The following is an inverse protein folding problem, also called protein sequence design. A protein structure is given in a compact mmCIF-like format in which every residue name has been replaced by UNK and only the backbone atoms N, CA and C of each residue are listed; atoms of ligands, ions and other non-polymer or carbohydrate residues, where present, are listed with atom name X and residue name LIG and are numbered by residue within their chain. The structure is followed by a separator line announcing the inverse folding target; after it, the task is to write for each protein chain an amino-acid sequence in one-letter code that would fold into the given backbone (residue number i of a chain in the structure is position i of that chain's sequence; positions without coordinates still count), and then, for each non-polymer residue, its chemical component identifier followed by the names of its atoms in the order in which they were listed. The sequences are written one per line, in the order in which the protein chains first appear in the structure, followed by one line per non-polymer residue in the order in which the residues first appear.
data_IF_328149527212
#
_entry.id   IF_328149527212
#
_cell.length_a   1.000
_cell.length_b   1.000
_cell.length_c   1.000
_cell.angle_alpha   90.00
_cell.angle_beta   90.00
_cell.angle_gamma   90.00
#
_symmetry.space_group_name_H-M   'P 1'
#
loop_
_entity.id
_entity.type
_entity.pdbx_description
1 polymer ?
#
# COMPACT_ATOMS: atom_id res chain seq x y z
N UNK A 1 -10.41 28.89 7.26
CA UNK A 1 -8.52 28.26 6.83
C UNK A 1 -8.95 26.54 7.09
N UNK A 2 -10.03 26.13 8.33
CA UNK A 2 -9.75 24.79 8.29
C UNK A 2 -9.85 23.43 7.01
N UNK A 3 -10.60 23.81 6.10
CA UNK A 3 -10.63 22.75 5.16
C UNK A 3 -9.36 22.62 4.44
N UNK A 4 -8.89 23.66 4.28
CA UNK A 4 -7.66 23.40 3.80
C UNK A 4 -6.98 22.31 3.56
N UNK A 5 -6.48 22.32 5.13
CA UNK A 5 -5.28 20.82 5.84
C UNK A 5 -6.46 19.79 5.53
N UNK A 6 -7.82 19.54 5.60
CA UNK A 6 -8.55 18.28 5.68
C UNK A 6 -8.29 17.98 3.91
N UNK A 7 -8.73 18.59 2.74
CA UNK A 7 -8.25 18.53 1.77
C UNK A 7 -7.14 17.83 1.18
N UNK A 8 -5.79 18.75 1.96
CA UNK A 8 -4.41 18.57 1.12
C UNK A 8 -4.23 16.73 2.11
N UNK A 9 -4.45 16.53 3.31
CA UNK A 9 -4.58 15.27 3.76
C UNK A 9 -5.14 13.68 3.49
N UNK A 10 -6.50 14.49 2.38
CA UNK A 10 -7.47 13.99 1.42
C UNK A 10 -6.76 13.74 0.45
N UNK A 11 -6.07 14.44 -0.01
CA UNK A 11 -5.49 14.14 -1.53
C UNK A 11 -4.06 13.51 -1.04
N UNK A 12 -3.32 13.85 0.10
CA UNK A 12 -2.14 13.00 0.57
C UNK A 12 -2.54 11.25 0.71
N UNK A 13 -3.69 10.85 1.00
CA UNK A 13 -4.01 9.76 1.60
C UNK A 13 -4.42 8.42 0.40
N UNK A 14 -5.58 9.76 -0.70
CA UNK A 14 -5.97 8.64 -1.72
C UNK A 14 -5.12 8.93 -3.06
N UNK A 15 -4.82 9.78 -2.84
CA UNK A 15 -3.77 10.01 -4.23
C UNK A 15 -2.01 9.74 -4.31
N UNK A 16 -1.67 10.67 -3.26
CA UNK A 16 -0.26 10.22 -3.10
C UNK A 16 0.18 9.12 -2.79
N UNK A 17 -0.28 8.38 -1.60
CA UNK A 17 -0.19 7.17 -0.97
C UNK A 17 0.04 6.12 -2.10
N UNK A 18 -1.59 5.83 -2.96
CA UNK A 18 -1.88 4.58 -3.79
C UNK A 18 -0.65 5.22 -5.20
N UNK A 19 -0.03 5.89 -5.76
CA UNK A 19 1.22 6.01 -6.18
C UNK A 19 1.91 5.56 -5.70
N UNK A 20 2.22 6.50 -4.43
CA UNK A 20 3.88 5.83 -4.23
C UNK A 20 3.93 4.31 -3.60
N UNK A 21 2.98 3.53 -3.43
CA UNK A 21 2.81 2.09 -3.84
C UNK A 21 3.31 1.70 -4.33
N UNK A 22 2.36 2.39 -5.70
CA UNK A 22 3.14 1.27 -7.21
C UNK A 22 4.58 2.06 -7.66
N UNK A 23 5.08 3.40 -7.63
CA UNK A 23 6.44 3.45 -7.65
C UNK A 23 7.46 2.79 -6.78
N UNK A 24 6.73 2.03 -5.37
CA UNK A 24 7.33 1.78 -4.66
C UNK A 24 7.79 0.00 -5.04
N UNK A 25 6.88 -0.49 -5.80
CA UNK A 25 6.61 -1.84 -5.95
C UNK A 25 7.40 -1.49 -7.37
N UNK A 26 7.04 -0.63 -8.41
CA UNK A 26 8.10 -0.29 -9.80
C UNK A 26 9.66 -0.37 -9.38
N UNK A 27 9.89 0.16 -8.18
CA UNK A 27 11.35 0.26 -8.11
C UNK A 27 11.60 -1.10 -7.39
N UNK A 28 11.46 -1.46 -6.79
CA UNK A 28 11.82 -2.72 -5.93
C UNK A 28 11.99 -3.88 -6.99
N UNK A 29 10.78 -3.91 -8.20
CA UNK A 29 10.82 -4.64 -9.56
C UNK A 29 12.04 -4.25 -10.69
N UNK A 30 12.36 -3.13 -10.70
CA UNK A 30 13.80 -2.90 -11.33
C UNK A 30 15.01 -2.85 -10.91
N UNK A 31 14.85 -3.00 -9.62
CA UNK A 31 16.18 -3.05 -8.46
C UNK A 31 16.62 -4.91 -8.62
N UNK A 32 15.59 -5.59 -8.95
CA UNK A 32 16.13 -7.14 -8.68
C UNK A 32 15.25 -7.71 -8.28
N UNK A 33 14.57 -7.32 -7.14
CA UNK A 33 13.70 -7.92 -6.00
C UNK A 33 12.59 -8.74 -7.00
N UNK A 34 12.65 -10.01 -6.47
CA UNK A 34 11.88 -11.27 -6.79
C UNK A 34 10.24 -10.60 -7.12
N UNK A 35 9.32 -11.20 -7.83
CA UNK A 35 8.17 -10.92 -7.77
C UNK A 35 7.21 -11.55 -6.58
N UNK A 36 8.00 -12.51 -6.31
CA UNK A 36 7.37 -13.25 -5.01
C UNK A 36 7.51 -12.82 -4.10
N UNK A 37 8.40 -12.04 -3.43
CA UNK A 37 8.80 -11.26 -2.27
C UNK A 37 7.95 -10.16 -2.66
N UNK A 38 8.18 -9.37 -3.67
CA UNK A 38 7.70 -7.89 -3.67
C UNK A 38 6.05 -8.06 -3.73
N UNK A 39 5.57 -9.45 -4.24
CA UNK A 39 3.98 -9.49 -4.17
C UNK A 39 3.26 -10.43 -3.27
N UNK A 40 4.20 -10.70 -2.05
CA UNK A 40 4.24 -11.60 -0.82
C UNK A 40 2.47 -11.60 -0.61
N UNK A 41 2.56 -10.48 -0.16
CA UNK A 41 1.30 -10.13 0.55
C UNK A 41 -0.21 -10.50 0.13
N UNK A 42 -0.04 -10.65 -1.71
CA UNK A 42 -0.97 -10.71 -2.09
C UNK A 42 -1.17 -12.45 -2.43
N UNK A 43 0.14 -12.93 -2.73
CA UNK A 43 0.14 -14.56 -2.67
C UNK A 43 -0.71 -14.68 -1.17
N UNK A 44 -0.06 -14.56 -0.23
CA UNK A 44 -0.77 -15.33 1.14
C UNK A 44 -2.53 -14.93 0.88
N UNK A 45 -3.18 -13.62 0.41
CA UNK A 45 -4.33 -13.44 0.37
C UNK A 45 -5.03 -14.75 -0.51
N UNK A 46 -4.16 -15.02 -1.70
CA UNK A 46 -4.80 -15.37 -2.71
C UNK A 46 -4.73 -17.50 -2.36
N UNK A 47 -3.47 -17.79 -1.54
CA UNK A 47 -3.35 -19.11 -1.00
C UNK A 47 -4.72 -19.18 -0.27
N UNK A 48 -4.99 -18.30 0.62
CA UNK A 48 -5.74 -18.55 1.93
C UNK A 48 -7.39 -18.25 1.39
N UNK A 49 -7.80 -17.69 0.35
CA UNK A 49 -9.09 -17.34 -0.53
C UNK A 49 -9.12 -18.96 -1.05
N UNK A 50 -7.92 -19.89 -1.93
CA UNK A 50 -7.43 -20.50 -2.53
C UNK A 50 -8.29 -21.97 -1.65
N UNK A 51 -7.87 -21.71 -0.36
CA UNK A 51 -8.04 -22.83 0.76
C UNK A 51 -9.48 -22.87 1.13
N UNK A 52 -10.44 -21.52 1.19
CA UNK A 52 -12.01 -21.76 1.43
C UNK A 52 -12.54 -21.93 0.04
N UNK A 53 -11.57 -22.23 -0.95
CA UNK A 53 -12.54 -22.75 -2.23
C UNK A 53 -12.36 -21.63 -2.88
N UNK A 54 -12.18 -20.13 -2.81
CA UNK A 54 -12.51 -19.34 -3.75
C UNK A 54 -11.31 -19.04 -4.81
N UNK A 55 -11.38 -19.26 -6.33
CA UNK A 55 -10.27 -19.16 -7.08
C UNK A 55 -9.98 -17.54 -7.52
N UNK A 56 -9.14 -17.08 -6.51
CA UNK A 56 -8.88 -15.30 -6.85
C UNK A 56 -8.01 -15.32 -7.98
N UNK A 57 -8.46 -14.41 -9.14
CA UNK A 57 -7.75 -13.56 -10.00
C UNK A 57 -6.14 -13.07 -9.68
N UNK A 58 -5.26 -13.13 -10.42
CA UNK A 58 -3.99 -12.36 -10.00
C UNK A 58 -4.18 -11.16 -9.52
N UNK A 59 -5.15 -10.00 -10.42
CA UNK A 59 -5.47 -8.85 -9.73
C UNK A 59 -5.63 -8.67 -8.64
N UNK A 60 -6.63 -9.76 -8.51
CA UNK A 60 -7.05 -9.42 -6.48
C UNK A 60 -5.72 -9.52 -5.71
N UNK A 61 -4.15 -10.16 -5.87
CA UNK A 61 -2.99 -10.48 -5.59
C UNK A 61 -2.30 -9.40 -5.63
N UNK A 62 -2.43 -8.73 -6.80
CA UNK A 62 -1.75 -7.28 -7.07
C UNK A 62 -2.16 -6.44 -6.52
N UNK A 63 -3.76 -6.06 -6.07
CA UNK A 63 -4.22 -5.25 -5.39
C UNK A 63 -4.32 -5.43 -3.63
N UNK A 64 -4.73 -6.72 -3.22
CA UNK A 64 -3.47 -6.93 -2.06
C UNK A 64 -2.48 -6.19 -1.91
N UNK A 65 -1.50 -6.45 -2.42
CA UNK A 65 0.03 -5.86 -2.95
C UNK A 65 -0.25 -4.20 -2.23
N UNK A 66 -0.64 -3.81 -3.31
CA UNK A 66 -0.95 -2.51 -3.07
C UNK A 66 -1.95 -1.36 -2.25
N UNK A 67 -2.62 -2.35 -2.17
CA UNK A 67 -3.52 -2.03 -0.52
C UNK A 67 -2.41 -1.75 0.81
N UNK A 68 -1.61 -3.05 0.66
CA UNK A 68 -0.74 -3.33 2.31
C UNK A 68 0.06 -2.24 1.67
N UNK A 69 1.04 -1.84 0.60
CA UNK A 69 2.22 -0.76 0.31
C UNK A 69 1.52 0.60 0.71
N UNK A 70 0.53 0.74 0.59
CA UNK A 70 -0.44 1.89 0.44
C UNK A 70 -0.89 1.90 2.41
N UNK A 71 -1.33 1.24 2.59
CA UNK A 71 -1.26 1.05 3.96
C UNK A 71 -0.42 1.80 5.12
N UNK A 72 1.15 0.95 4.60
CA UNK A 72 1.93 1.05 5.16
C UNK A 72 2.81 2.67 5.04
N UNK A 73 2.58 3.05 4.14
CA UNK A 73 2.90 5.12 4.18
C UNK A 73 1.90 5.38 4.84
N UNK A 74 0.72 5.02 4.76
CA UNK A 74 -0.49 5.88 5.52
C UNK A 74 -0.06 5.96 6.89
N UNK A 75 0.58 4.89 7.46
CA UNK A 75 0.75 4.52 8.81
C UNK A 75 2.14 5.33 9.20
N UNK A 76 2.94 5.11 8.13
CA UNK A 76 4.17 5.76 8.36
C UNK A 76 4.27 7.05 8.39
N UNK A 77 3.27 7.69 7.59
CA UNK A 77 3.15 9.33 7.78
C UNK A 77 2.20 9.88 8.74
N UNK A 78 1.35 8.90 9.33
CA UNK A 78 0.44 9.32 10.53
C UNK A 78 1.42 9.05 11.65
N UNK A 79 2.24 8.36 11.62
CA UNK A 79 3.02 8.27 13.22
C UNK A 79 4.29 9.53 12.84
N UNK A 80 4.74 9.60 11.70
CA UNK A 80 6.04 11.09 11.42
C UNK A 80 5.12 12.54 12.07
N UNK A 81 4.03 12.06 11.40
CA UNK A 81 3.26 13.32 11.44
C UNK A 81 2.71 13.82 13.14
N UNK A 82 2.18 12.33 13.59
CA UNK A 82 2.16 12.35 15.13
C UNK A 82 3.08 12.96 16.14
N UNK A 83 4.68 12.67 15.51
CA UNK A 83 6.10 12.41 16.48
C UNK A 83 5.79 14.06 16.22
N UNK A 84 6.48 14.48 15.15
CA UNK A 84 6.29 16.04 14.88
C UNK A 84 5.31 17.33 16.04
N UNK A 85 3.90 16.77 16.22
CA UNK A 85 3.38 17.33 17.45
C UNK A 85 3.14 17.26 18.67
N UNK A 86 4.30 16.10 19.07
CA UNK A 86 4.79 15.82 20.37
C UNK A 86 5.90 16.29 21.13
N UNK A 87 6.96 16.76 19.50
CA UNK A 87 8.06 17.82 20.19
C UNK A 87 7.19 18.84 19.38
#
# INVERSE_FOLDING_TARGET
MASGSRTLTAVALLIVAPIGAAVVISVLLLFGATPHVVFLPGFVVRTKLAALGFHAPNAAGVLVTLITWWAIIVIVWLAVHRLRRVR
#
